data_IF_404615551463
#
_entry.id   IF_404615551463
#
_cell.length_a   1.000
_cell.length_b   1.000
_cell.length_c   1.000
_cell.angle_alpha   90.00
_cell.angle_beta   90.00
_cell.angle_gamma   90.00
#
_symmetry.space_group_name_H-M   'P 1'
#
loop_
_entity.id
_entity.type
_entity.pdbx_description
1 polymer ?
#
# COMPACT_ATOMS: atom_id res chain seq x y z
N UNK A 1 2.46 9.68 -6.34
CA UNK A 1 3.34 10.57 -7.32
C UNK A 1 3.26 11.61 -5.42
N UNK A 2 4.73 12.00 -5.42
CA UNK A 2 4.43 12.99 -4.19
C UNK A 2 3.96 14.02 -4.57
N UNK A 3 3.21 15.04 -3.21
CA UNK A 3 3.07 16.13 -3.38
C UNK A 3 3.60 17.43 -3.35
N UNK A 4 5.13 16.59 -2.55
CA UNK A 4 5.95 18.24 -2.25
C UNK A 4 7.30 17.48 -2.64
N UNK A 5 7.58 18.76 -3.79
CA UNK A 5 8.65 18.62 -4.64
C UNK A 5 9.96 18.25 -3.90
N UNK A 6 10.34 18.85 -2.98
CA UNK A 6 11.33 18.71 -2.03
C UNK A 6 11.42 17.13 -1.53
N UNK A 7 9.86 16.35 -1.18
CA UNK A 7 9.93 14.79 -0.58
C UNK A 7 9.92 14.12 -1.91
N UNK A 8 9.87 14.49 -2.92
CA UNK A 8 9.96 13.73 -4.26
C UNK A 8 11.63 14.00 -4.45
N UNK A 9 12.15 15.21 -4.34
CA UNK A 9 13.68 15.26 -4.62
C UNK A 9 14.42 14.69 -3.13
N UNK A 10 14.14 14.18 -2.57
CA UNK A 10 14.68 13.68 -1.16
C UNK A 10 14.50 12.23 -1.60
N UNK A 11 13.31 11.88 -1.67
CA UNK A 11 13.73 10.04 -2.08
C UNK A 11 13.79 9.74 -3.10
N UNK A 12 14.09 10.40 -4.12
CA UNK A 12 15.21 10.24 -5.71
C UNK A 12 16.27 10.15 -5.06
N UNK A 13 17.09 10.95 -3.93
CA UNK A 13 18.27 11.07 -3.59
C UNK A 13 18.57 9.67 -2.77
N UNK A 14 17.78 9.59 -2.08
CA UNK A 14 17.74 8.62 -1.41
C UNK A 14 18.02 7.00 -2.06
N UNK A 15 17.18 7.03 -3.33
CA UNK A 15 16.91 6.09 -3.89
C UNK A 15 18.19 5.98 -5.26
N UNK A 16 19.05 7.00 -5.04
CA UNK A 16 20.08 6.91 -5.85
C UNK A 16 21.41 6.62 -5.11
N UNK A 17 21.09 6.02 -3.91
CA UNK A 17 22.28 5.71 -2.76
C UNK A 17 22.28 3.98 -2.69
N UNK A 18 20.90 3.57 -3.09
CA UNK A 18 21.04 1.90 -3.82
C UNK A 18 21.51 1.34 -4.83
N UNK A 19 23.01 0.98 -4.53
CA UNK A 19 23.51 0.03 -5.87
C UNK A 19 22.64 -0.93 -6.69
N UNK A 20 22.22 -1.58 -5.34
CA UNK A 20 21.32 -3.38 -5.94
C UNK A 20 19.90 -3.32 -4.95
N UNK A 21 19.37 -3.90 -5.70
CA UNK A 21 17.86 -4.47 -5.23
C UNK A 21 17.53 -5.51 -5.06
N UNK A 22 18.53 -6.54 -4.64
CA UNK A 22 18.04 -8.05 -4.50
C UNK A 22 16.59 -8.33 -4.13
N UNK A 23 15.87 -7.54 -3.44
CA UNK A 23 14.72 -8.27 -2.71
C UNK A 23 13.53 -7.56 -3.90
N UNK A 24 13.64 -6.89 -5.06
CA UNK A 24 12.99 -6.81 -5.72
C UNK A 24 12.33 -7.78 -6.61
N UNK A 25 11.10 -7.88 -6.03
CA UNK A 25 10.04 -9.44 -6.75
C UNK A 25 9.13 -9.45 -6.98
N UNK A 26 7.94 -10.05 -7.14
CA UNK A 26 6.41 -9.60 -7.14
C UNK A 26 6.11 -9.98 -5.52
N UNK A 27 7.35 -10.70 -4.59
CA UNK A 27 6.37 -11.40 -2.83
C UNK A 27 7.15 -10.31 -2.00
N UNK A 28 8.60 -10.15 -2.17
CA UNK A 28 9.20 -9.33 -1.18
C UNK A 28 8.91 -7.93 -1.23
N UNK A 29 9.56 -7.42 -0.14
CA UNK A 29 9.79 -5.37 -0.36
C UNK A 29 11.20 -5.34 -0.89
N UNK A 30 10.88 -4.38 -1.83
CA UNK A 30 12.24 -3.86 -2.55
C UNK A 30 12.77 -2.32 -1.40
N UNK A 31 14.11 -1.96 -1.34
CA UNK A 31 14.76 -0.99 -1.13
C UNK A 31 14.22 0.14 -1.78
N UNK A 32 13.42 0.44 -2.90
CA UNK A 32 12.31 0.99 -3.63
C UNK A 32 11.01 1.19 -2.81
N UNK A 33 10.14 0.23 -2.56
CA UNK A 33 9.06 0.32 -1.97
C UNK A 33 9.31 0.61 -0.44
N UNK A 34 9.80 0.11 0.22
CA UNK A 34 10.09 0.69 1.55
C UNK A 34 10.48 2.48 1.62
N UNK A 35 11.30 2.47 1.05
CA UNK A 35 11.97 3.76 0.87
C UNK A 35 10.66 4.73 -0.06
N UNK A 36 9.48 4.11 -0.75
CA UNK A 36 8.57 4.87 -1.10
C UNK A 36 7.04 4.76 -0.10
N UNK A 37 6.77 3.77 0.79
CA UNK A 37 6.19 3.45 1.88
C UNK A 37 6.53 5.02 2.76
N UNK A 38 8.00 4.98 3.53
CA UNK A 38 8.49 6.30 3.77
C UNK A 38 7.90 7.17 3.72
N UNK A 39 8.29 8.24 2.27
CA UNK A 39 8.45 8.89 2.03
C UNK A 39 6.90 9.75 1.46
N UNK A 40 6.15 8.77 1.28
CA UNK A 40 4.72 8.73 1.47
C UNK A 40 3.99 8.76 2.59
N UNK A 41 4.21 8.07 3.73
CA UNK A 41 4.02 8.80 4.69
C UNK A 41 4.40 10.04 5.46
N UNK A 42 5.55 10.96 5.18
CA UNK A 42 6.30 11.76 5.37
C UNK A 42 5.07 13.03 4.75
N UNK A 43 5.01 12.87 3.23
CA UNK A 43 3.97 13.72 2.23
C UNK A 43 2.82 13.48 2.98
N UNK A 44 2.44 12.51 3.22
CA UNK A 44 1.29 12.85 3.65
C UNK A 44 0.75 13.19 5.37
N UNK A 45 1.67 13.43 5.91
CA UNK A 45 1.70 13.77 7.67
C UNK A 45 2.14 15.07 7.60
N UNK A 46 3.27 15.64 6.71
CA UNK A 46 4.20 16.62 6.79
C UNK A 46 2.84 17.95 6.30
N UNK A 47 1.95 17.78 5.51
CA UNK A 47 1.06 18.81 5.05
C UNK A 47 -0.43 18.93 5.78
N UNK A 48 0.30 18.20 7.07
CA UNK A 48 -0.67 18.38 7.97
C UNK A 48 -0.39 19.09 9.72
N UNK A 49 0.45 19.88 9.27
CA UNK A 49 0.95 20.48 9.98
C UNK A 49 2.35 20.30 11.52
N UNK A 50 2.67 19.08 10.97
CA UNK A 50 3.79 18.33 11.58
C UNK A 50 5.36 18.51 10.62
N UNK A 51 6.29 18.65 11.76
CA UNK A 51 7.66 18.82 11.60
C UNK A 51 8.48 17.63 11.97
N UNK A 52 8.45 16.54 10.84
CA UNK A 52 8.87 15.42 10.48
C UNK A 52 10.51 15.05 10.54
N UNK A 53 11.09 14.87 10.87
CA UNK A 53 12.67 14.70 10.07
C UNK A 53 12.44 13.45 9.35
N UNK A 54 12.49 13.70 7.97
CA UNK A 54 12.42 12.59 6.82
C UNK A 54 14.14 12.21 6.44
N UNK A 55 14.12 10.84 5.94
CA UNK A 55 14.71 10.58 5.10
C UNK A 55 15.58 9.07 5.75
N UNK A 56 16.37 8.56 5.48
CA UNK A 56 17.15 7.18 5.75
C UNK A 56 18.29 7.73 6.82
N UNK A 57 18.11 7.23 7.85
CA UNK A 57 19.18 7.23 9.24
C UNK A 57 20.75 5.94 8.79
N UNK A 58 20.52 5.32 8.69
CA UNK A 58 21.33 4.12 8.05
C UNK A 58 21.12 3.28 7.57
N UNK A 59 21.60 3.32 5.81
CA UNK A 59 21.30 2.51 5.20
C UNK A 59 21.74 1.08 5.74
N UNK A 60 22.84 0.67 6.46
CA UNK A 60 23.14 -0.54 6.88
C UNK A 60 22.08 -1.40 7.45
N UNK A 61 21.51 -0.58 8.27
CA UNK A 61 20.61 -0.90 9.12
C UNK A 61 19.12 -1.30 8.25
N UNK A 62 18.81 -0.45 7.19
CA UNK A 62 17.57 -0.76 6.67
C UNK A 62 17.88 -1.94 5.51
N UNK A 63 19.20 -2.03 5.41
CA UNK A 63 20.02 -3.45 4.72
C UNK A 63 19.33 -5.08 5.02
N UNK A 64 19.65 -4.64 6.30
CA UNK A 64 19.90 -5.50 7.45
C UNK A 64 17.71 -6.04 7.97
N UNK A 65 17.34 -4.94 8.00
CA UNK A 65 16.07 -4.90 7.94
C UNK A 65 15.52 -5.50 6.62
N UNK A 66 15.89 -5.42 5.69
CA UNK A 66 15.35 -6.14 4.63
C UNK A 66 15.72 -7.39 4.49
N UNK A 67 17.11 -8.13 4.79
CA UNK A 67 17.21 -9.41 4.41
C UNK A 67 16.96 -9.71 5.54
N UNK A 68 16.47 -9.43 6.58
CA UNK A 68 15.36 -10.30 7.31
C UNK A 68 14.67 -11.14 6.62
N UNK A 69 14.04 -10.89 5.15
CA UNK A 69 12.94 -11.61 4.71
C UNK A 69 13.64 -12.86 3.84
N UNK A 70 14.68 -13.11 3.74
CA UNK A 70 15.97 -14.09 3.30
C UNK A 70 16.75 -14.73 4.13
N UNK A 71 16.16 -14.68 5.75
CA UNK A 71 16.99 -14.92 6.45
C UNK A 71 16.87 -16.72 6.63
N UNK A 72 18.23 -16.92 6.71
CA UNK A 72 18.53 -18.68 6.11
C UNK A 72 20.31 -19.25 6.22
N UNK A 73 20.15 -20.58 5.84
CA UNK A 73 21.80 -20.93 6.76
C UNK A 73 21.89 -22.08 5.86
N UNK A 74 23.27 -22.18 5.33
CA UNK A 74 23.32 -23.49 4.45
C UNK A 74 22.41 -23.97 3.49
N UNK A 75 22.04 -23.10 2.39
CA UNK A 75 20.04 -22.87 1.41
C UNK A 75 19.39 -23.15 2.34
N UNK A 76 18.89 -23.51 3.68
CA UNK A 76 17.94 -23.77 4.62
C UNK A 76 16.84 -22.04 4.49
N UNK A 77 16.09 -21.74 4.32
CA UNK A 77 15.53 -20.31 4.25
C UNK A 77 14.43 -20.94 5.83
N UNK A 78 15.39 -19.91 6.78
CA UNK A 78 14.53 -19.98 8.18
C UNK A 78 12.84 -19.69 7.91
N UNK A 79 12.36 -18.38 6.99
CA UNK A 79 11.23 -17.99 7.35
C UNK A 79 10.52 -18.68 5.95
N UNK A 80 9.47 -19.39 5.88
CA UNK A 80 8.87 -20.25 4.67
C UNK A 80 7.34 -19.75 4.49
N UNK A 81 7.21 -19.14 5.34
CA UNK A 81 5.46 -18.94 5.68
C UNK A 81 5.09 -17.04 4.90
N UNK A 82 4.29 -16.66 4.09
CA UNK A 82 4.14 -14.91 4.21
C UNK A 82 3.86 -14.28 5.74
N UNK A 83 3.40 -15.12 6.46
CA UNK A 83 3.03 -14.60 7.34
C UNK A 83 4.08 -14.03 8.06
N UNK A 84 5.30 -15.27 8.25
CA UNK A 84 6.48 -15.21 8.93
C UNK A 84 7.51 -13.93 8.25
N UNK A 85 7.30 -14.09 6.94
CA UNK A 85 8.31 -13.25 6.19
C UNK A 85 7.66 -11.82 6.67
N UNK A 86 6.55 -11.50 6.24
CA UNK A 86 5.97 -10.19 6.68
C UNK A 86 5.99 -10.10 8.23
N UNK A 87 6.21 -10.85 9.11
CA UNK A 87 6.40 -11.01 10.50
C UNK A 87 8.12 -10.02 11.00
N UNK A 88 8.57 -10.76 10.14
CA UNK A 88 10.32 -10.59 10.35
C UNK A 88 10.62 -9.32 9.95
N UNK A 89 10.30 -9.13 9.12
CA UNK A 89 10.19 -7.89 8.09
C UNK A 89 9.37 -6.40 8.75
N UNK A 90 8.71 -6.60 9.54
CA UNK A 90 7.31 -5.71 10.11
C UNK A 90 8.37 -5.50 11.14
N UNK A 91 9.26 -6.45 11.81
CA UNK A 91 9.39 -6.34 13.53
C UNK A 91 11.07 -5.43 13.33
N UNK A 92 11.49 -5.89 11.85
CA UNK A 92 13.04 -4.87 11.90
C UNK A 92 12.57 -3.49 11.48
N UNK A 93 11.33 -3.21 10.82
CA UNK A 93 11.44 -1.97 10.13
C UNK A 93 10.87 -1.04 11.88
N UNK A 94 10.11 -1.85 12.08
CA UNK A 94 9.62 -1.01 14.40
C UNK A 94 11.19 -0.85 14.95
N UNK A 95 11.74 -1.93 15.18
CA UNK A 95 13.21 -1.82 15.76
C UNK A 95 14.37 -1.37 15.46
N UNK A 96 14.92 -2.12 14.12
CA UNK A 96 15.90 -1.25 13.78
C UNK A 96 16.65 0.49 13.46
N UNK A 97 15.08 1.10 13.96
CA UNK A 97 15.32 2.37 13.59
C UNK A 97 15.72 3.13 12.16
N UNK A 98 16.05 2.41 11.04
CA UNK A 98 16.73 2.76 10.19
C UNK A 98 16.65 3.95 9.51
N UNK A 99 15.26 4.81 9.92
CA UNK A 99 14.25 5.95 9.62
C UNK A 99 14.09 6.97 10.51
N UNK A 100 14.76 8.24 10.15
CA UNK A 100 14.76 9.34 11.31
C UNK A 100 14.03 9.30 12.13
N UNK A 101 12.25 9.44 11.82
CA UNK A 101 11.19 8.99 12.21
C UNK A 101 10.73 8.23 11.51
N UNK A 102 8.68 8.39 12.08
CA UNK A 102 7.88 7.62 11.48
C UNK A 102 8.63 5.85 11.18
N UNK A 103 9.23 5.33 12.09
CA UNK A 103 9.46 3.99 12.08
C UNK A 103 8.33 3.15 12.09
N UNK A 104 7.60 3.27 12.88
CA UNK A 104 6.23 2.41 13.01
C UNK A 104 5.33 2.74 12.02
N UNK A 105 5.26 3.99 11.78
CA UNK A 105 4.24 4.04 10.82
C UNK A 105 4.57 3.22 9.17
N UNK A 106 6.03 3.54 8.89
CA UNK A 106 6.55 2.77 7.92
C UNK A 106 6.48 1.07 8.03
N UNK A 107 6.51 0.96 9.17
CA UNK A 107 6.36 -0.70 9.46
C UNK A 107 5.14 -1.04 9.03
N UNK A 108 4.12 -0.27 9.55
CA UNK A 108 2.66 -0.78 9.96
C UNK A 108 2.15 -0.22 8.18
N UNK A 109 2.63 0.01 7.87
CA UNK A 109 2.07 0.56 6.21
C UNK A 109 3.00 -0.66 5.27
N UNK A 110 3.94 -1.04 5.53
CA UNK A 110 4.71 -1.89 4.69
C UNK A 110 4.28 -3.17 4.94
N UNK A 111 3.77 -3.16 6.08
CA UNK A 111 3.35 -4.73 6.84
C UNK A 111 1.90 -4.76 6.28
N UNK A 112 1.33 -4.13 5.75
CA UNK A 112 -0.45 -3.94 4.60
C UNK A 112 -0.37 -4.22 3.66
N UNK A 113 0.72 -3.45 3.08
CA UNK A 113 1.83 -3.82 1.43
C UNK A 113 2.01 -5.21 1.39
N UNK A 114 2.94 -5.74 2.23
CA UNK A 114 3.56 -6.73 1.90
C UNK A 114 2.66 -8.06 1.96
N UNK A 115 1.55 -7.95 3.10
CA UNK A 115 0.35 -8.76 3.27
C UNK A 115 -0.53 -9.08 1.45
N UNK A 116 -0.76 -7.31 0.79
CA UNK A 116 -1.51 -7.45 -0.24
C UNK A 116 -0.53 -8.24 -1.67
N UNK A 117 0.62 -7.99 -1.32
CA UNK A 117 2.20 -8.79 -2.65
C UNK A 117 1.42 -10.42 -2.37
N UNK A 118 1.18 -11.17 -0.78
CA UNK A 118 0.90 -11.89 -0.87
C UNK A 118 -0.69 -12.23 -0.95
N UNK A 119 -1.26 -11.93 -1.63
CA UNK A 119 -2.69 -11.83 -1.71
C UNK A 119 -3.51 -12.09 -0.25
N UNK A 120 -3.21 -11.09 0.87
CA UNK A 120 -4.02 -10.94 2.00
C UNK A 120 -4.20 -9.67 2.09
N UNK A 121 -5.31 -9.78 3.27
CA UNK A 121 -5.78 -8.73 3.67
C UNK A 121 -6.36 -8.73 4.97
N UNK A 122 -6.46 -7.49 5.91
CA UNK A 122 -7.04 -7.57 7.67
C UNK A 122 -8.33 -7.74 7.59
N UNK A 123 -8.83 -8.58 8.10
CA UNK A 123 -9.88 -9.25 8.52
C UNK A 123 -9.96 -8.94 10.28
N UNK A 124 -9.94 -7.82 10.62
CA UNK A 124 -10.42 -7.25 12.13
C UNK A 124 -9.78 -5.81 12.18
N UNK A 125 -10.23 -5.30 13.32
CA UNK A 125 -10.69 -4.03 13.39
C UNK A 125 -9.13 -3.32 13.25
N UNK A 126 -8.82 -2.48 12.71
CA UNK A 126 -7.83 -2.06 12.50
C UNK A 126 -6.77 -1.44 13.80
N UNK A 127 -7.16 -1.23 15.23
CA UNK A 127 -7.04 -1.17 16.27
C UNK A 127 -6.27 -1.86 16.60
N UNK A 128 -6.40 -3.33 16.05
CA UNK A 128 -5.77 -4.47 16.59
C UNK A 128 -4.25 -4.48 16.32
N UNK A 129 -4.08 -4.07 14.63
CA UNK A 129 -2.68 -3.97 14.12
C UNK A 129 -1.95 -2.61 14.69
N UNK A 130 -2.68 -1.57 15.20
CA UNK A 130 -2.18 -0.37 15.64
C UNK A 130 -1.59 -0.79 17.17
N UNK A 131 -2.35 -1.70 17.66
CA UNK A 131 -1.70 -2.09 19.04
C UNK A 131 -0.43 -3.04 19.12
N UNK A 132 -0.87 -3.50 17.50
CA UNK A 132 0.58 -4.80 17.83
C UNK A 132 1.60 -3.77 17.49
N UNK A 133 1.95 -3.00 16.39
CA UNK A 133 2.90 -2.27 16.30
C UNK A 133 3.37 -0.78 17.33
N UNK A 134 2.35 -0.43 18.34
CA UNK A 134 3.06 0.10 19.70
C UNK A 134 3.78 -0.89 21.00
N UNK A 135 3.02 -2.17 20.37
CA UNK A 135 3.68 -3.25 21.96
C UNK A 135 4.86 -3.43 21.42
N UNK A 136 5.02 -4.03 19.60
CA UNK A 136 6.35 -4.49 19.25
C UNK A 136 7.38 -3.00 19.22
N UNK A 137 7.07 -1.78 19.23
CA UNK A 137 7.81 -0.93 19.59
C UNK A 137 8.20 -0.33 20.43
N UNK A 138 7.93 -0.86 21.86
CA UNK A 138 8.16 -0.34 23.27
C UNK A 138 8.52 -2.26 24.03
N UNK A 139 8.44 -2.92 23.67
CA UNK A 139 9.14 -4.29 23.61
C UNK A 139 7.54 -4.28 24.95
N UNK A 140 6.19 -4.74 23.89
CA UNK A 140 5.53 -4.42 25.35
C UNK A 140 4.47 -5.58 24.44
N UNK A 141 4.88 -6.64 23.87
CA UNK A 141 3.93 -8.14 23.27
C UNK A 141 3.27 -8.53 24.21
N UNK A 142 3.99 -8.84 25.63
CA UNK A 142 3.68 -9.39 27.15
C UNK A 142 2.08 -8.54 27.47
N UNK A 143 1.69 -7.29 27.04
CA UNK A 143 0.25 -7.39 26.89
C UNK A 143 -0.83 -7.60 25.94
N UNK A 144 -0.38 -8.58 25.23
CA UNK A 144 -1.57 -9.68 24.48
C UNK A 144 -1.32 -11.08 25.52
N UNK A 145 -2.14 -11.23 25.79
CA UNK A 145 -2.59 -12.45 26.60
C UNK A 145 -2.21 -13.71 25.91
N UNK A 146 -2.04 -14.15 24.71
CA UNK A 146 -1.89 -14.62 24.49
C UNK A 146 -0.25 -15.02 23.79
N UNK A 147 0.42 -14.18 23.91
CA UNK A 147 2.18 -14.23 23.89
C UNK A 147 2.20 -15.07 25.26
N UNK A 148 1.96 -14.52 26.48
CA UNK A 148 2.04 -15.63 27.62
C UNK A 148 1.79 -16.97 27.83
N UNK A 149 1.34 -17.39 26.34
CA UNK A 149 1.24 -18.69 26.54
C UNK A 149 2.34 -19.77 26.45
N UNK A 150 2.60 -20.38 26.94
CA UNK A 150 3.75 -21.51 27.36
C UNK A 150 4.27 -21.84 26.13
N UNK A 151 3.61 -22.04 24.99
CA UNK A 151 4.28 -22.06 23.00
C UNK A 151 5.22 -21.15 22.89
N UNK A 152 5.38 -19.99 23.34
CA UNK A 152 6.02 -19.14 23.29
C UNK A 152 7.02 -19.12 23.50
N UNK A 153 7.23 -19.36 25.05
CA UNK A 153 8.26 -18.65 26.18
C UNK A 153 9.59 -19.74 25.25
N UNK A 154 9.55 -20.56 25.22
CA UNK A 154 10.74 -21.40 25.38
C UNK A 154 11.30 -20.94 23.27
N UNK A 155 10.45 -20.03 23.28
CA UNK A 155 11.23 -19.95 21.81
C UNK A 155 12.00 -19.10 21.43
N UNK A 156 13.26 -19.08 20.22
CA UNK A 156 13.82 -18.05 20.24
C UNK A 156 13.56 -16.64 19.74
N UNK A 157 13.16 -17.00 18.47
CA UNK A 157 12.04 -16.00 18.12
C UNK A 157 10.70 -15.54 18.07
N UNK A 158 10.47 -16.03 19.58
CA UNK A 158 8.90 -15.71 19.87
C UNK A 158 8.26 -14.60 19.30
N UNK A 159 8.91 -13.40 19.26
CA UNK A 159 8.32 -12.24 18.92
C UNK A 159 8.04 -12.33 17.30
N UNK A 160 9.07 -12.77 16.73
CA UNK A 160 8.75 -13.32 14.82
C UNK A 160 7.38 -13.93 14.77
N UNK A 161 7.58 -15.40 15.48
CA UNK A 161 6.37 -16.48 15.63
C UNK A 161 5.19 -16.01 16.24
N UNK A 162 5.17 -15.01 17.35
CA UNK A 162 3.59 -14.82 17.77
C UNK A 162 3.15 -13.26 16.69
N UNK A 163 4.15 -12.49 15.85
CA UNK A 163 3.16 -11.50 15.12
C UNK A 163 2.92 -12.67 13.85
N UNK A 164 3.60 -13.54 13.52
CA UNK A 164 3.29 -14.77 12.22
C UNK A 164 1.83 -15.21 12.90
N UNK A 165 1.85 -15.61 14.13
CA UNK A 165 0.51 -15.87 14.53
C UNK A 165 -0.67 -14.80 14.44
N UNK A 166 -0.33 -13.89 14.96
CA UNK A 166 -1.42 -12.81 14.95
C UNK A 166 -1.77 -12.20 13.50
N UNK A 167 -0.81 -12.20 12.56
CA UNK A 167 -1.31 -12.04 11.29
C UNK A 167 -2.11 -13.23 10.41
N UNK A 168 -1.36 -14.12 10.73
CA UNK A 168 -2.10 -15.03 9.75
C UNK A 168 -4.03 -15.61 10.68
N UNK A 169 -4.38 -15.24 11.96
CA UNK A 169 -5.18 -14.95 13.04
C UNK A 169 -5.95 -13.60 12.45
N UNK A 170 -5.53 -12.28 11.94
CA UNK A 170 -6.05 -11.27 11.99
C UNK A 170 -6.28 -11.10 10.55
N UNK A 171 -6.18 -12.09 9.52
CA UNK A 171 -5.74 -11.40 7.78
C UNK A 171 -7.02 -12.67 7.33
N UNK A 172 -6.96 -12.64 6.28
CA UNK A 172 -7.73 -13.54 4.89
C UNK A 172 -6.99 -13.47 4.09
N UNK A 173 -7.15 -14.23 2.74
CA UNK A 173 -6.97 -14.65 1.42
C UNK A 173 -8.48 -13.56 0.77
N UNK A 174 -7.38 -12.88 -0.18
CA UNK A 174 -8.47 -12.15 -1.38
C UNK A 174 -9.44 -12.48 -2.11
N UNK A 175 -10.25 -12.58 -2.02
CA UNK A 175 -10.71 -13.78 -3.38
C UNK A 175 -10.99 -13.50 -4.49
N UNK A 176 -10.81 -11.87 -4.74
CA UNK A 176 -10.94 -11.35 -6.16
C UNK A 176 -9.81 -10.08 -5.94
N UNK A 177 -8.69 -10.08 -6.67
CA UNK A 177 -7.46 -9.03 -6.74
C UNK A 177 -8.42 -7.50 -6.10
N UNK A 178 -7.52 -7.07 -4.98
CA UNK A 178 -7.99 -6.01 -4.93
C UNK A 178 -7.32 -4.77 -5.29
N UNK A 179 -7.41 -3.82 -6.02
CA UNK A 179 -6.23 -2.65 -5.72
C UNK A 179 -6.79 -1.56 -5.75
N UNK A 180 -5.82 -1.11 -4.04
CA UNK A 180 -6.92 0.31 -3.19
C UNK A 180 -6.29 1.32 -3.98
N UNK A 181 -6.60 2.29 -4.99
CA UNK A 181 -6.09 3.53 -5.54
C UNK A 181 -7.09 4.32 -5.01
N UNK A 182 -6.41 5.48 -5.21
CA UNK A 182 -7.02 6.94 -5.52
C UNK A 182 -7.96 7.64 -6.60
N UNK A 183 -8.62 8.44 -6.44
CA UNK A 183 -9.32 8.95 -7.60
C UNK A 183 -8.48 9.16 -8.24
N UNK A 184 -7.23 9.73 -8.11
CA UNK A 184 -5.62 10.69 -8.60
C UNK A 184 -5.34 9.38 -9.66
N UNK A 185 -5.29 8.30 -8.86
CA UNK A 185 -4.10 7.57 -9.70
C UNK A 185 -5.39 6.79 -10.37
N UNK A 186 -6.27 6.26 -9.98
CA UNK A 186 -7.81 5.89 -11.30
C UNK A 186 -7.68 6.51 -12.20
N UNK A 187 -8.05 8.23 -11.88
CA UNK A 187 -8.21 9.20 -13.01
C UNK A 187 -6.87 8.37 -14.36
N UNK A 188 -5.36 8.55 -14.10
CA UNK A 188 -4.51 7.86 -14.23
C UNK A 188 -4.38 7.13 -15.58
N UNK A 189 -5.46 5.66 -14.93
CA UNK A 189 -5.24 5.27 -15.29
C UNK A 189 -6.32 4.65 -16.54
N UNK A 190 -7.34 5.87 -16.31
CA UNK A 190 -8.17 5.72 -17.14
C UNK A 190 -7.94 6.46 -18.14
N UNK A 191 -7.40 7.67 -18.37
CA UNK A 191 -6.66 8.49 -19.05
C UNK A 191 -5.86 7.73 -20.30
N UNK A 192 -5.52 6.75 -19.40
CA UNK A 192 -4.47 5.77 -20.67
C UNK A 192 -5.52 4.71 -21.78
N UNK A 193 -6.62 4.48 -21.07
CA UNK A 193 -8.12 4.14 -22.40
C UNK A 193 -8.76 5.14 -22.66
N UNK A 194 -8.48 6.38 -22.61
CA UNK A 194 -9.04 7.00 -23.29
C UNK A 194 -10.38 7.85 -22.41
N UNK A 195 -10.49 7.77 -21.12
CA UNK A 195 -11.55 7.92 -20.18
C UNK A 195 -10.79 9.08 -19.39
N UNK A 196 -12.00 9.71 -18.48
CA UNK A 196 -11.26 10.69 -17.66
C UNK A 196 -12.22 11.28 -16.35
N UNK A 197 -11.63 11.75 -15.66
CA UNK A 197 -12.65 12.35 -14.24
C UNK A 197 -12.89 13.57 -14.74
N UNK A 198 -14.46 14.33 -14.71
CA UNK A 198 -14.44 15.84 -14.56
C UNK A 198 -15.45 16.05 -13.80
N UNK A 199 -15.00 17.23 -13.19
CA UNK A 199 -15.46 17.38 -12.08
C UNK A 199 -17.50 18.28 -12.13
N UNK A 200 -18.12 17.66 -12.14
CA UNK A 200 -19.63 17.46 -12.59
C UNK A 200 -19.83 18.85 -11.85
N UNK A 201 -20.23 18.14 -10.39
CA UNK A 201 -20.48 19.02 -9.32
C UNK A 201 -19.66 18.67 -7.91
N UNK A 202 -20.39 19.54 -7.02
CA UNK A 202 -19.41 19.51 -5.10
C UNK A 202 -20.18 18.04 -4.89
N UNK A 203 -19.11 17.29 -4.50
CA UNK A 203 -19.07 16.06 -4.13
C UNK A 203 -19.24 14.87 -4.92
N UNK A 204 -18.78 15.29 -6.56
CA UNK A 204 -19.34 14.15 -7.68
C UNK A 204 -18.57 14.61 -8.80
N UNK A 205 -17.78 13.48 -9.40
CA UNK A 205 -17.30 13.43 -10.87
C UNK A 205 -17.90 12.76 -11.82
N UNK A 206 -17.97 13.05 -12.70
CA UNK A 206 -17.96 12.62 -14.54
C UNK A 206 -17.31 11.74 -14.83
N UNK A 207 -17.27 10.16 -15.26
CA UNK A 207 -16.46 9.63 -15.96
C UNK A 207 -16.49 9.89 -17.31
N UNK A 208 -15.89 10.39 -18.18
CA UNK A 208 -16.06 11.54 -19.29
C UNK A 208 -15.36 10.37 -20.62
N UNK A 209 -15.43 10.25 -21.94
CA UNK A 209 -14.73 9.86 -22.60
C UNK A 209 -15.36 10.14 -24.37
N UNK A 210 -14.03 9.91 -24.86
CA UNK A 210 -14.91 10.00 -26.89
C UNK A 210 -15.50 9.00 -27.02
N UNK A 211 -16.70 9.09 -27.54
CA UNK A 211 -17.21 8.37 -28.74
C UNK A 211 -17.98 8.70 -29.83
N UNK A 212 -18.29 7.87 -30.56
CA UNK A 212 -18.59 7.97 -31.99
C UNK A 212 -19.94 7.38 -32.41
N UNK A 213 -20.74 8.06 -32.55
CA UNK A 213 -22.32 7.78 -33.22
C UNK A 213 -22.30 7.80 -35.10
N UNK A 214 -22.52 6.98 -35.35
CA UNK A 214 -22.60 6.81 -37.09
C UNK A 214 -24.30 7.55 -37.51
N UNK A 215 -24.14 8.42 -37.69
CA UNK A 215 -25.39 8.88 -38.57
C UNK A 215 -25.38 8.80 -39.90
N UNK A 216 -26.61 8.81 -40.41
CA UNK A 216 -27.03 9.49 -42.03
C UNK A 216 -27.04 7.70 -42.39
N UNK A 217 -27.52 7.02 -41.99
CA UNK A 217 -27.37 5.18 -42.61
C UNK A 217 -25.75 4.87 -42.76
N UNK A 218 -25.03 5.47 -41.83
CA UNK A 218 -23.60 4.79 -41.01
C UNK A 218 -22.47 5.67 -42.23
N UNK A 219 -23.07 6.15 -42.56
CA UNK A 219 -22.09 6.89 -43.64
C UNK A 219 -21.14 8.25 -43.02
N UNK A 220 -21.70 9.05 -41.97
CA UNK A 220 -21.23 10.04 -41.39
C UNK A 220 -20.66 9.32 -40.17
N UNK A 221 -19.41 9.48 -39.57
CA UNK A 221 -19.07 9.03 -37.97
C UNK A 221 -18.95 10.77 -37.54
N UNK A 222 -19.94 11.42 -36.51
CA UNK A 222 -19.10 12.00 -35.78
C UNK A 222 -18.98 11.57 -34.14
N UNK A 223 -17.36 12.46 -33.90
CA UNK A 223 -16.88 12.10 -32.21
C UNK A 223 -17.72 13.24 -32.14
N UNK A 224 -17.93 12.40 -30.27
CA UNK A 224 -18.68 13.49 -29.18
C UNK A 224 -17.94 13.19 -27.99
N UNK A 225 -18.09 13.64 -27.18
CA UNK A 225 -17.85 14.03 -25.62
C UNK A 225 -18.94 13.05 -24.92
N UNK A 226 -19.21 11.91 -24.37
CA UNK A 226 -19.76 10.62 -24.15
C UNK A 226 -19.47 10.92 -22.52
N UNK A 227 -20.74 11.57 -21.69
CA UNK A 227 -20.63 11.14 -20.20
C UNK A 227 -20.81 9.38 -19.73
N UNK A 228 -19.88 8.71 -19.38
CA UNK A 228 -20.46 7.56 -19.14
C UNK A 228 -21.19 6.73 -17.87
N UNK A 229 -20.92 7.41 -16.56
CA UNK A 229 -21.32 7.60 -14.79
C UNK A 229 -21.10 8.59 -14.09
N UNK A 230 -21.55 9.07 -13.63
CA UNK A 230 -21.35 9.87 -12.18
C UNK A 230 -21.35 9.18 -11.37
N UNK A 231 -20.40 9.25 -10.25
CA UNK A 231 -19.75 8.43 -8.83
C UNK A 231 -19.51 9.78 -7.54
N UNK A 232 -19.77 9.30 -6.99
CA UNK A 232 -19.41 10.22 -5.62
C UNK A 232 -17.84 10.67 -5.43
N UNK A 233 -17.30 11.83 -4.95
CA UNK A 233 -15.86 12.16 -5.34
C UNK A 233 -15.87 12.92 -3.93
N UNK A 234 -15.04 12.33 -3.21
CA UNK A 234 -14.70 13.00 -1.86
C UNK A 234 -13.21 13.73 -2.03
N UNK A 235 -13.05 13.56 -3.17
CA UNK A 235 -11.87 14.63 -3.13
C UNK A 235 -10.58 13.50 -3.88
N UNK A 236 -9.69 13.97 -4.71
CA UNK A 236 -8.66 13.35 -5.58
C UNK A 236 -7.51 12.91 -4.61
N UNK A 237 -7.22 13.05 -2.94
CA UNK A 237 -6.43 11.84 -2.57
C UNK A 237 -7.16 10.84 -1.71
N UNK A 238 -8.81 10.66 -2.26
CA UNK A 238 -9.54 10.21 -1.20
C UNK A 238 -9.71 8.42 -2.07
N UNK A 239 -9.19 7.07 -1.07
CA UNK A 239 -9.33 6.11 -2.17
C UNK A 239 -11.22 5.89 -2.52
N UNK A 240 -10.79 5.36 -3.82
CA UNK A 240 -12.47 4.97 -4.59
C UNK A 240 -12.92 3.85 -4.30
N UNK A 241 -14.05 3.52 -3.56
CA UNK A 241 -14.51 2.59 -3.12
C UNK A 241 -14.30 1.46 -4.14
N UNK A 242 -14.56 0.15 -3.90
CA UNK A 242 -13.60 -1.00 -4.83
C UNK A 242 -15.63 -0.99 -6.09
N UNK A 243 -17.01 -0.91 -4.96
CA UNK A 243 -18.29 -0.47 -6.04
C UNK A 243 -18.11 0.15 -7.31
N UNK A 244 -17.66 1.72 -6.67
CA UNK A 244 -17.41 2.29 -7.71
C UNK A 244 -16.41 2.11 -9.05
N UNK A 245 -15.64 1.69 -8.57
CA UNK A 245 -14.37 1.14 -9.40
C UNK A 245 -14.91 0.03 -10.24
N UNK A 246 -16.00 -1.15 -10.07
CA UNK A 246 -16.39 -2.37 -10.88
C UNK A 246 -17.58 -1.35 -11.50
N UNK A 247 -18.14 -0.16 -10.95
CA UNK A 247 -19.24 0.56 -11.92
C UNK A 247 -18.78 1.09 -13.08
N UNK A 248 -17.69 1.83 -12.63
CA UNK A 248 -16.80 2.71 -13.92
C UNK A 248 -16.28 1.31 -14.74
N UNK A 249 -15.52 0.80 -14.20
CA UNK A 249 -15.09 -0.44 -15.44
C UNK A 249 -16.15 -1.14 -16.30
N UNK A 250 -17.20 -1.50 -15.56
CA UNK A 250 -18.60 -1.70 -16.38
C UNK A 250 -19.20 -0.66 -17.40
N UNK A 251 -19.54 0.20 -16.93
CA UNK A 251 -19.85 1.32 -17.77
C UNK A 251 -18.68 2.18 -18.78
N UNK A 252 -17.66 1.86 -18.70
CA UNK A 252 -16.42 2.19 -19.71
C UNK A 252 -16.22 1.04 -20.67
N UNK A 253 -16.44 -0.25 -20.50
CA UNK A 253 -16.30 -1.24 -21.08
C UNK A 253 -14.78 -2.01 -21.05
N UNK A 254 -14.51 -1.79 -20.50
CA UNK A 254 -13.10 -2.05 -19.59
C UNK A 254 -13.38 -3.48 -18.60
N UNK A 255 -13.33 -4.00 -18.94
CA UNK A 255 -13.77 -5.81 -18.68
C UNK A 255 -13.03 -6.79 -19.74
N UNK A 256 -12.84 -7.95 -18.32
CA UNK A 256 -12.47 -8.95 -19.42
C UNK A 256 -12.68 -9.30 -20.77
N UNK A 257 -14.38 -9.37 -21.07
CA UNK A 257 -14.78 -9.55 -21.92
C UNK A 257 -14.10 -8.50 -23.13
N UNK A 258 -13.74 -7.36 -22.78
CA UNK A 258 -13.36 -6.56 -24.13
C UNK A 258 -11.78 -6.67 -23.90
N UNK A 259 -11.06 -7.82 -23.71
CA UNK A 259 -9.36 -7.69 -23.29
C UNK A 259 -8.74 -7.05 -22.70
N UNK A 260 -9.44 -6.56 -21.66
CA UNK A 260 -9.12 -5.99 -20.15
C UNK A 260 -9.32 -5.94 -18.92
N UNK A 261 -8.48 -7.05 -18.72
CA UNK A 261 -8.86 -7.55 -17.25
C UNK A 261 -8.26 -6.93 -16.61
N UNK A 262 -8.65 -7.06 -14.91
CA UNK A 262 -8.24 -5.71 -13.80
C UNK A 262 -6.86 -5.99 -13.62
N UNK A 263 -6.15 -6.83 -14.00
CA UNK A 263 -4.66 -7.08 -13.72
C UNK A 263 -3.80 -6.03 -14.93
N UNK A 264 -4.42 -5.90 -15.90
CA UNK A 264 -4.24 -5.25 -17.13
C UNK A 264 -4.58 -4.32 -17.02
N UNK A 265 -5.41 -3.44 -15.83
CA UNK A 265 -6.16 -2.01 -15.92
C UNK A 265 -5.08 -1.83 -14.45
N UNK A 266 -4.77 -2.62 -13.64
CA UNK A 266 -3.60 -2.06 -12.31
C UNK A 266 -2.88 -2.36 -12.48
N UNK A 267 -1.74 -2.82 -13.60
CA UNK A 267 -0.76 -3.34 -13.70
C UNK A 267 0.11 -1.63 -13.19
N UNK A 268 0.24 -0.79 -13.40
CA UNK A 268 1.13 0.08 -13.05
C UNK A 268 0.30 0.98 -11.55
N UNK A 269 -0.92 0.45 -10.65
CA UNK A 269 -1.27 1.01 -9.86
C UNK A 269 -0.15 1.63 -8.96
N UNK A 270 -0.37 2.24 -8.06
CA UNK A 270 0.69 2.51 -6.94
C UNK A 270 -0.45 2.65 -5.26
N UNK A 271 -0.26 1.26 -5.10
CA UNK A 271 -1.57 0.59 -3.77
C UNK A 271 -1.17 1.46 -2.65
N UNK A 272 0.25 2.29 -2.32
CA UNK A 272 0.89 2.28 -0.66
C UNK A 272 -0.06 4.05 -0.72
N UNK A 273 -0.63 4.78 -1.87
CA UNK A 273 -1.31 5.86 -1.72
C UNK A 273 -2.87 5.30 -0.45
N UNK A 274 -3.58 4.50 -1.43
CA UNK A 274 -5.08 4.27 -1.77
C UNK A 274 -5.00 3.40 0.20
N UNK A 275 -3.82 2.68 0.39
CA UNK A 275 -3.59 2.33 1.49
C UNK A 275 -3.27 3.53 3.17
N UNK A 276 -2.35 4.36 2.30
CA UNK A 276 -2.52 5.27 3.70
C UNK A 276 -3.75 6.09 3.80
N UNK A 277 -4.72 6.31 3.05
CA UNK A 277 -6.14 7.23 2.91
C UNK A 277 -6.65 5.76 3.85
N UNK A 278 -6.72 4.76 3.25
CA UNK A 278 -8.05 3.57 4.12
C UNK A 278 -6.77 3.35 5.32
N UNK A 279 -6.06 3.64 6.12
CA UNK A 279 -5.36 2.56 7.41
C UNK A 279 -4.51 4.37 8.28
N UNK A 280 -5.07 5.42 7.48
CA UNK A 280 -5.06 7.08 8.18
C UNK A 280 -5.13 7.04 9.91
N UNK A 281 -6.30 6.81 9.74
CA UNK A 281 -6.62 7.02 11.67
C UNK A 281 -5.26 5.77 12.22
N UNK A 282 -5.36 4.57 12.25
CA UNK A 282 -3.79 3.94 12.82
C UNK A 282 -2.70 4.81 12.74
N UNK A 283 -2.39 5.33 11.48
CA UNK A 283 -1.22 5.58 10.99
C UNK A 283 -0.65 7.41 11.89
N UNK A 284 -2.30 8.07 12.25
CA UNK A 284 -1.78 9.36 12.37
C UNK A 284 -1.80 8.59 14.41
N UNK A 285 -2.06 7.71 15.23
CA UNK A 285 -1.81 7.30 16.53
C UNK A 285 -0.71 6.71 16.45
N UNK A 286 0.43 6.49 15.28
CA UNK A 286 1.55 6.05 15.77
C UNK A 286 2.36 7.05 15.44
N UNK A 287 2.45 7.98 15.26
CA UNK A 287 3.36 9.03 15.51
C UNK A 287 4.38 8.78 16.86
N UNK A 288 5.39 9.15 16.06
CA UNK A 288 6.37 8.75 17.57
C UNK A 288 6.71 10.38 18.35
N UNK A 289 6.13 9.70 19.67
CA UNK A 289 6.30 10.88 20.66
C UNK A 289 7.87 11.25 20.93
#
# INVERSE_FOLDING_TARGET
MFDSQIIQQEFERNLALIEDDPFDSEKMISYKEILKAHFLIIDFFSSNTESITYGVKDFNLLGSTLGRQLAGYGGFQKWKKPEEICATLFYGIVKNHAFHDANKRTGLLTLIYHLLKYGRTIDTQQKEFEKLALCVAADRLTDFKNFKERRYQKLEDKEIIFISDFIRRNTREIEKKYYPVTYQEFDKLLKRQGFHFEISNEGFVDVVGEATQKKFFGLIEQRYQKRYIQVGFPGWKRQINPKAVKEILKATGLTAENGIDSKVFFWDAEPLTGLIDQYKNPLIRLKDK
#
